data_IF_614396496374
#
_entry.id   IF_614396496374
#
_cell.length_a   1.000
_cell.length_b   1.000
_cell.length_c   1.000
_cell.angle_alpha   90.00
_cell.angle_beta   90.00
_cell.angle_gamma   90.00
#
_symmetry.space_group_name_H-M   'P 1'
#
loop_
_entity.id
_entity.type
_entity.pdbx_description
1 polymer ?
#
# COMPACT_ATOMS: atom_id res chain seq x y z
N UNK A 1 -25.16 29.97 27.79
CA UNK A 1 -24.07 28.57 28.07
C UNK A 1 -24.37 28.08 26.76
N UNK A 2 -24.95 27.92 26.10
CA UNK A 2 -25.13 26.87 24.46
C UNK A 2 -24.46 27.53 23.53
N UNK A 3 -23.88 28.80 23.25
CA UNK A 3 -23.08 29.04 21.86
C UNK A 3 -21.54 28.44 22.55
N UNK A 4 -21.33 28.40 23.06
CA UNK A 4 -19.75 27.11 23.54
C UNK A 4 -19.65 25.85 22.87
N UNK A 5 -20.90 25.64 23.29
CA UNK A 5 -21.14 23.86 22.62
C UNK A 5 -21.50 23.84 21.50
N UNK A 6 -22.19 24.70 20.51
CA UNK A 6 -22.53 24.54 19.29
C UNK A 6 -21.07 24.82 18.57
N UNK A 7 -20.01 25.58 19.12
CA UNK A 7 -19.26 25.96 18.66
C UNK A 7 -17.89 24.12 18.77
N UNK A 8 -18.29 23.85 19.91
CA UNK A 8 -16.91 22.28 19.94
C UNK A 8 -17.63 21.67 19.38
N UNK A 9 -18.95 21.34 18.43
CA UNK A 9 -19.22 20.65 17.59
C UNK A 9 -18.81 20.00 16.03
N UNK A 10 -18.44 21.31 16.04
CA UNK A 10 -18.10 21.86 14.54
C UNK A 10 -16.81 21.44 14.26
N UNK A 11 -15.76 21.87 15.14
CA UNK A 11 -14.88 21.52 15.54
C UNK A 11 -14.26 19.94 15.47
N UNK A 12 -14.89 19.04 16.16
CA UNK A 12 -15.11 17.60 16.27
C UNK A 12 -15.10 17.37 14.71
N UNK A 13 -16.34 17.52 13.99
CA UNK A 13 -17.02 16.93 13.16
C UNK A 13 -15.81 17.03 11.90
N UNK A 14 -14.97 18.32 11.57
CA UNK A 14 -14.05 18.78 11.05
C UNK A 14 -12.91 17.37 11.23
N UNK A 15 -12.58 17.10 12.29
CA UNK A 15 -11.53 16.55 12.62
C UNK A 15 -11.58 15.08 12.75
N UNK A 16 -13.22 14.30 13.11
CA UNK A 16 -13.39 13.15 12.84
C UNK A 16 -13.72 12.78 11.29
N UNK A 17 -13.88 13.94 10.25
CA UNK A 17 -14.06 13.74 8.82
C UNK A 17 -12.41 13.46 8.31
N UNK A 18 -11.65 14.60 8.90
CA UNK A 18 -10.29 14.59 8.23
C UNK A 18 -9.53 13.50 8.41
N UNK A 19 -9.93 13.15 9.94
CA UNK A 19 -9.09 11.21 10.43
C UNK A 19 -9.50 10.18 9.45
N UNK A 20 -11.40 10.20 8.75
CA UNK A 20 -11.40 9.39 8.20
C UNK A 20 -10.88 9.16 6.83
N UNK A 21 -10.96 10.61 5.89
CA UNK A 21 -10.30 11.29 4.98
C UNK A 21 -8.70 10.57 4.92
N UNK A 22 -7.69 11.12 5.84
CA UNK A 22 -6.62 10.65 6.40
C UNK A 22 -6.34 8.85 6.31
N UNK A 23 -7.28 8.41 7.11
CA UNK A 23 -7.31 6.78 6.94
C UNK A 23 -7.39 6.12 5.48
N UNK A 24 -8.77 6.90 4.50
CA UNK A 24 -9.16 6.11 3.47
C UNK A 24 -7.83 6.49 2.49
N UNK A 25 -6.97 7.86 2.29
CA UNK A 25 -6.25 8.03 1.88
C UNK A 25 -5.19 7.13 1.95
N UNK A 26 -4.61 6.92 3.46
CA UNK A 26 -3.63 6.01 3.82
C UNK A 26 -3.53 4.35 3.22
N UNK A 27 -4.93 3.64 3.43
CA UNK A 27 -5.15 2.55 2.19
C UNK A 27 -4.86 2.81 0.80
N UNK A 28 -5.73 3.51 0.13
CA UNK A 28 -5.31 4.17 -1.26
C UNK A 28 -4.13 3.92 -2.01
N UNK A 29 -3.11 4.36 -0.89
CA UNK A 29 -1.97 4.63 -1.16
C UNK A 29 -1.00 3.56 -0.79
N UNK A 30 -1.55 2.75 0.05
CA UNK A 30 -1.00 1.23 -0.06
C UNK A 30 -1.44 0.22 -0.85
N UNK A 31 -2.47 0.34 -1.37
CA UNK A 31 -3.27 -0.35 -2.96
C UNK A 31 -2.48 -0.28 -3.88
N UNK A 32 -2.63 1.35 -3.98
CA UNK A 32 -1.67 1.45 -5.26
C UNK A 32 -0.02 1.22 -5.13
N UNK A 33 0.57 0.94 -3.65
CA UNK A 33 1.73 0.64 -3.74
C UNK A 33 1.87 -0.39 -4.35
N UNK A 34 1.07 -1.52 -3.76
CA UNK A 34 0.92 -2.99 -4.18
C UNK A 34 0.71 -3.23 -5.44
N UNK A 35 -0.51 -2.67 -6.45
CA UNK A 35 -0.40 -2.25 -7.32
C UNK A 35 0.62 -2.21 -8.42
N UNK A 36 1.49 -1.24 -8.41
CA UNK A 36 2.68 -0.79 -8.63
C UNK A 36 3.79 -1.73 -8.99
N UNK A 37 3.77 -2.65 -7.24
CA UNK A 37 4.97 -3.60 -7.06
C UNK A 37 4.85 -4.40 -7.83
N UNK A 38 3.09 -5.14 -8.20
CA UNK A 38 3.05 -6.29 -8.65
C UNK A 38 3.22 -5.99 -10.58
N UNK A 39 2.56 -4.93 -10.72
CA UNK A 39 3.25 -4.74 -12.41
C UNK A 39 4.73 -4.79 -12.89
N UNK A 40 5.85 -3.89 -11.28
CA UNK A 40 7.49 -3.77 -11.85
C UNK A 40 7.88 -5.26 -11.39
N UNK A 41 7.17 -6.14 -10.33
CA UNK A 41 7.62 -7.59 -10.47
C UNK A 41 7.36 -8.78 -11.78
N UNK A 42 5.77 -8.27 -12.92
CA UNK A 42 5.73 -8.98 -13.46
C UNK A 42 6.53 -8.70 -15.17
N UNK A 43 7.05 -7.24 -14.91
CA UNK A 43 7.82 -6.52 -15.83
C UNK A 43 9.02 -6.82 -15.80
N UNK A 44 10.00 -6.89 -14.73
CA UNK A 44 11.15 -7.56 -14.08
C UNK A 44 11.47 -9.44 -14.75
N UNK A 45 10.11 -10.00 -14.08
CA UNK A 45 10.11 -11.18 -14.28
C UNK A 45 9.85 -11.82 -16.08
N UNK A 46 9.22 -11.06 -16.77
CA UNK A 46 9.42 -11.33 -18.06
C UNK A 46 10.47 -10.99 -18.97
N UNK A 47 11.21 -9.81 -18.10
CA UNK A 47 12.37 -9.77 -19.29
C UNK A 47 13.67 -10.39 -18.46
N UNK A 48 13.51 -11.25 -17.52
CA UNK A 48 14.13 -11.74 -16.95
C UNK A 48 14.41 -13.80 -17.76
N UNK A 49 13.10 -13.67 -17.77
CA UNK A 49 12.62 -15.24 -18.67
C UNK A 49 13.04 -14.86 -19.88
N UNK A 50 12.76 -13.76 -20.77
CA UNK A 50 13.24 -13.92 -21.54
C UNK A 50 14.80 -13.23 -22.34
N UNK A 51 15.48 -12.74 -21.20
CA UNK A 51 16.77 -13.13 -21.15
C UNK A 51 17.25 -14.12 -21.38
N UNK A 52 16.47 -15.34 -20.63
CA UNK A 52 16.77 -16.57 -20.20
C UNK A 52 16.55 -17.32 -21.24
N UNK A 53 15.83 -17.34 -22.35
CA UNK A 53 15.10 -18.02 -23.95
C UNK A 53 14.36 -19.01 -22.99
N UNK A 54 13.63 -18.99 -21.85
CA UNK A 54 12.92 -19.91 -21.13
C UNK A 54 11.18 -20.12 -21.85
N UNK A 55 11.60 -21.30 -21.93
CA UNK A 55 10.06 -21.31 -22.42
C UNK A 55 8.93 -21.22 -21.97
N UNK A 56 8.93 -21.37 -20.71
CA UNK A 56 8.10 -21.37 -19.64
C UNK A 56 8.35 -20.22 -18.58
N UNK A 57 7.47 -19.39 -18.13
CA UNK A 57 8.02 -17.85 -17.18
C UNK A 57 7.80 -18.50 -15.77
N UNK A 58 8.96 -18.98 -15.87
CA UNK A 58 9.58 -19.58 -14.99
C UNK A 58 9.95 -18.10 -13.09
N UNK A 59 10.51 -17.66 -13.46
CA UNK A 59 10.91 -16.66 -13.34
C UNK A 59 10.08 -15.47 -12.90
N UNK A 60 8.72 -15.13 -13.37
CA UNK A 60 7.96 -14.53 -13.20
C UNK A 60 6.88 -14.96 -12.03
N UNK A 61 6.97 -16.49 -12.30
CA UNK A 61 6.26 -17.25 -11.09
C UNK A 61 6.90 -17.47 -9.68
N UNK A 62 8.08 -17.31 -9.91
CA UNK A 62 9.13 -17.29 -8.40
C UNK A 62 8.93 -15.72 -7.90
N UNK A 63 9.24 -14.59 -8.74
CA UNK A 63 9.03 -13.51 -8.18
C UNK A 63 7.91 -12.63 -7.59
N UNK A 64 6.73 -13.51 -8.52
CA UNK A 64 5.44 -12.40 -7.90
C UNK A 64 5.01 -13.53 -6.40
N UNK A 65 5.52 -14.40 -5.24
CA UNK A 65 5.76 -14.58 -4.46
C UNK A 65 6.59 -13.90 -3.48
N UNK A 66 8.38 -13.84 -3.84
CA UNK A 66 9.06 -13.09 -3.17
C UNK A 66 8.65 -11.63 -3.34
N UNK A 67 8.59 -10.84 -3.99
CA UNK A 67 7.84 -9.46 -4.02
C UNK A 67 6.69 -9.58 -3.05
N UNK A 68 6.09 -10.19 -3.18
CA UNK A 68 4.71 -10.44 -2.14
C UNK A 68 4.96 -10.17 -1.08
N UNK A 69 6.16 -11.10 -0.52
CA UNK A 69 6.93 -11.58 1.02
C UNK A 69 7.62 -10.04 1.21
N UNK A 70 8.52 -9.66 0.12
CA UNK A 70 9.39 -8.42 0.51
C UNK A 70 7.92 -7.38 1.06
N UNK A 71 6.81 -7.19 0.24
CA UNK A 71 6.12 -6.14 0.23
C UNK A 71 5.06 -6.75 2.10
N UNK A 72 5.01 -7.27 2.04
CA UNK A 72 4.36 -7.38 3.41
C UNK A 72 5.42 -7.52 4.46
N UNK A 73 7.08 -8.06 4.22
CA UNK A 73 8.27 -7.76 5.14
C UNK A 73 8.14 -6.38 5.28
N UNK A 74 7.82 -5.67 4.52
CA UNK A 74 8.27 -3.71 4.31
C UNK A 74 7.42 -3.16 5.45
N UNK A 75 5.81 -3.84 4.92
CA UNK A 75 5.04 -3.53 5.56
C UNK A 75 4.51 -3.58 7.11
N UNK A 76 5.21 -4.83 7.78
CA UNK A 76 5.58 -5.36 8.98
C UNK A 76 6.73 -4.22 9.72
N UNK A 77 7.57 -3.93 8.55
CA UNK A 77 8.65 -2.99 9.71
C UNK A 77 8.67 -1.84 9.39
N UNK A 78 7.11 -0.99 8.96
CA UNK A 78 6.70 0.19 8.13
C UNK A 78 5.87 0.12 9.99
N UNK A 79 4.79 -0.80 10.06
CA UNK A 79 4.09 -0.72 10.87
C UNK A 79 5.38 -0.33 12.43
N UNK A 80 5.89 -1.28 12.60
CA UNK A 80 6.63 -1.42 13.94
C UNK A 80 7.87 -0.28 13.99
N UNK A 81 8.01 0.22 13.13
CA UNK A 81 9.07 1.40 13.23
C UNK A 81 7.98 2.47 13.40
N UNK A 82 6.65 2.88 13.62
CA UNK A 82 5.75 3.51 13.91
C UNK A 82 5.68 3.65 15.13
N UNK A 83 5.64 2.52 16.29
CA UNK A 83 5.86 2.10 17.24
C UNK A 83 6.59 2.60 18.62
#
# INVERSE_FOLDING_TARGET
MGQKESNKDHWKLDEERRKKLVSAVKYAGLAFQLFVTIVVAVLIGRWIDRMLELEKPIFTALLIPVFLFGFIYRLYLEINKES
#
